data_IF_697856549921
#
_entry.id   IF_697856549921
#
_cell.length_a   1.000
_cell.length_b   1.000
_cell.length_c   1.000
_cell.angle_alpha   90.00
_cell.angle_beta   90.00
_cell.angle_gamma   90.00
#
_symmetry.space_group_name_H-M   'P 1'
#
loop_
_entity.id
_entity.type
_entity.pdbx_description
1 polymer ?
#
# COMPACT_ATOMS: atom_id res chain seq x y z
N UNK A 1 13.65 -38.29 -31.81
CA UNK A 1 14.16 -37.13 -31.10
C UNK A 1 13.68 -35.55 -31.41
N UNK A 2 12.59 -35.47 -30.67
CA UNK A 2 11.83 -33.89 -30.57
C UNK A 2 12.66 -33.31 -29.28
N UNK A 3 13.88 -31.91 -29.45
CA UNK A 3 14.06 -31.46 -28.38
C UNK A 3 13.23 -30.34 -28.04
N UNK A 4 12.72 -30.90 -26.79
CA UNK A 4 11.39 -29.08 -26.28
C UNK A 4 12.64 -28.21 -26.00
N UNK A 5 12.44 -27.61 -26.69
CA UNK A 5 12.83 -25.84 -26.69
C UNK A 5 11.92 -24.77 -25.93
N UNK A 6 12.58 -25.20 -24.32
CA UNK A 6 11.73 -24.33 -23.59
C UNK A 6 11.50 -22.98 -23.93
N UNK A 7 10.65 -22.52 -24.60
CA UNK A 7 10.15 -21.28 -24.13
C UNK A 7 10.58 -20.84 -23.18
N UNK A 8 11.46 -20.07 -22.27
CA UNK A 8 11.97 -19.01 -21.56
C UNK A 8 11.37 -17.91 -22.21
N UNK A 9 9.57 -17.59 -21.37
CA UNK A 9 9.42 -16.42 -21.77
C UNK A 9 10.14 -15.00 -20.75
N UNK A 10 11.00 -14.10 -21.29
CA UNK A 10 11.71 -13.25 -20.97
C UNK A 10 10.74 -12.30 -20.89
N UNK A 11 10.74 -12.82 -19.20
CA UNK A 11 9.27 -11.55 -18.64
C UNK A 11 10.44 -10.53 -18.43
N UNK A 12 10.35 -9.73 -19.48
CA UNK A 12 10.78 -8.38 -19.34
C UNK A 12 10.90 -7.25 -18.18
N UNK A 13 11.78 -6.97 -17.52
CA UNK A 13 11.71 -6.17 -16.29
C UNK A 13 10.73 -5.24 -16.40
N UNK A 14 9.54 -4.56 -15.04
CA UNK A 14 8.88 -3.31 -15.44
C UNK A 14 10.06 -2.04 -15.93
N UNK A 15 9.42 -1.13 -16.74
CA UNK A 15 9.65 -0.33 -17.14
C UNK A 15 10.14 1.14 -15.53
N UNK A 16 10.95 1.30 -15.16
CA UNK A 16 11.33 2.47 -14.21
C UNK A 16 11.61 3.87 -14.96
N UNK A 17 9.91 4.82 -14.65
CA UNK A 17 10.75 6.01 -15.23
C UNK A 17 11.87 7.14 -13.37
N UNK A 18 13.09 6.89 -14.09
CA UNK A 18 14.17 7.45 -12.53
C UNK A 18 13.73 8.65 -12.36
N UNK A 19 12.78 9.67 -12.73
CA UNK A 19 12.81 10.94 -12.24
C UNK A 19 12.01 10.56 -11.24
N UNK A 20 12.43 11.58 -9.80
CA UNK A 20 12.04 11.60 -8.99
C UNK A 20 10.99 13.23 -9.23
N UNK A 21 9.53 12.94 -9.13
CA UNK A 21 9.01 14.16 -9.12
C UNK A 21 8.35 14.84 -7.90
N UNK A 22 8.11 16.01 -8.18
CA UNK A 22 7.57 16.60 -6.48
C UNK A 22 6.03 17.05 -6.89
N UNK A 23 5.05 16.16 -6.10
CA UNK A 23 3.35 16.26 -5.97
C UNK A 23 3.24 15.82 -7.97
N UNK A 24 1.58 15.91 -7.96
CA UNK A 24 1.05 15.34 -8.84
C UNK A 24 1.89 15.63 -9.73
N UNK A 25 1.22 14.83 -11.22
CA UNK A 25 1.60 14.69 -12.52
C UNK A 25 0.80 16.43 -13.24
N UNK A 26 1.71 16.83 -14.10
CA UNK A 26 1.12 17.93 -14.43
C UNK A 26 0.41 17.72 -15.68
N UNK A 27 0.25 16.32 -16.21
CA UNK A 27 -0.85 16.06 -17.60
C UNK A 27 -1.37 15.03 -16.75
N UNK A 28 -2.23 15.18 -16.16
CA UNK A 28 -3.68 13.72 -15.44
C UNK A 28 -4.00 12.95 -16.57
N UNK A 29 -4.18 13.22 -17.84
CA UNK A 29 -4.39 12.47 -19.23
C UNK A 29 -4.33 10.59 -19.00
N UNK A 30 -5.34 10.12 -19.20
CA UNK A 30 -4.73 8.63 -18.54
C UNK A 30 -4.49 8.39 -17.31
N UNK A 31 -4.92 8.92 -16.97
CA UNK A 31 -4.48 8.87 -15.33
C UNK A 31 -5.95 8.22 -14.60
N UNK A 32 -5.99 7.12 -13.64
CA UNK A 32 -7.82 6.95 -13.33
C UNK A 32 -7.98 8.00 -11.96
N UNK A 33 -9.32 8.06 -12.11
CA UNK A 33 -9.74 8.46 -10.94
C UNK A 33 -9.49 8.68 -9.97
N UNK A 34 -9.57 7.37 -9.25
CA UNK A 34 -9.43 6.84 -7.93
C UNK A 34 -7.53 7.03 -7.54
N UNK A 35 -6.44 7.48 -8.53
CA UNK A 35 -5.52 7.73 -8.58
C UNK A 35 -5.36 9.47 -8.35
N UNK A 36 -6.60 10.11 -8.95
CA UNK A 36 -6.96 11.77 -9.05
C UNK A 36 -7.35 12.21 -7.29
N UNK A 37 -8.20 10.90 -7.06
CA UNK A 37 -8.78 11.35 -5.75
C UNK A 37 -8.18 11.02 -4.87
N UNK A 38 -6.41 10.61 -4.53
CA UNK A 38 -5.37 10.27 -4.38
C UNK A 38 -4.40 11.83 -3.95
N UNK A 39 -4.33 12.11 -5.18
CA UNK A 39 -3.77 13.49 -5.28
C UNK A 39 -4.44 14.83 -4.91
N UNK A 40 -5.72 14.56 -4.93
CA UNK A 40 -6.57 16.10 -4.37
C UNK A 40 -7.00 15.62 -2.86
N UNK A 41 -6.38 15.12 -2.49
CA UNK A 41 -7.15 14.47 -0.93
C UNK A 41 -5.42 14.86 -0.21
N UNK A 42 -4.32 14.87 -0.83
CA UNK A 42 -2.90 15.28 0.09
C UNK A 42 -3.13 16.55 -0.41
N UNK A 43 -3.37 16.83 -1.74
CA UNK A 43 -3.38 18.45 -1.80
C UNK A 43 -3.98 19.21 -0.74
N UNK A 44 -5.22 19.21 -0.88
CA UNK A 44 -6.10 19.40 0.35
C UNK A 44 -5.38 19.87 1.89
N UNK A 45 -4.76 18.77 1.99
CA UNK A 45 -4.36 18.77 3.15
C UNK A 45 -2.83 19.37 2.85
N UNK A 46 -2.54 19.95 2.46
CA UNK A 46 -1.22 20.94 1.66
C UNK A 46 0.26 19.63 2.20
N UNK A 47 0.11 18.35 2.02
CA UNK A 47 1.20 17.89 2.51
C UNK A 47 1.97 17.45 0.85
N UNK A 48 3.49 17.72 1.27
CA UNK A 48 4.56 17.81 0.41
C UNK A 48 4.71 16.26 -0.04
N UNK A 49 4.61 15.62 -1.66
CA UNK A 49 5.11 13.90 -1.49
C UNK A 49 6.10 13.94 -2.95
N UNK A 50 6.65 13.27 -2.77
CA UNK A 50 7.44 12.79 -4.18
C UNK A 50 6.93 11.51 -4.84
N UNK A 51 7.45 11.88 -5.99
CA UNK A 51 6.38 10.36 -6.93
C UNK A 51 7.16 9.75 -7.67
N UNK A 52 7.40 8.31 -8.21
CA UNK A 52 8.21 7.85 -9.05
C UNK A 52 7.03 6.85 -9.91
N UNK A 53 7.05 7.39 -11.39
CA UNK A 53 6.29 6.46 -12.17
C UNK A 53 7.06 5.55 -12.75
N UNK A 54 6.17 4.10 -12.65
CA UNK A 54 6.93 3.26 -13.13
C UNK A 54 5.54 2.33 -13.93
N UNK A 55 6.07 1.04 -14.57
CA UNK A 55 5.26 -0.06 -14.93
C UNK A 55 4.73 -0.73 -13.45
N UNK A 56 3.67 -1.56 -13.89
CA UNK A 56 2.95 -2.41 -12.47
C UNK A 56 4.60 -3.18 -12.04
N UNK A 57 4.31 -3.27 -10.81
CA UNK A 57 5.77 -3.79 -9.97
C UNK A 57 5.33 -5.52 -9.84
N UNK A 58 5.79 -6.74 -10.31
CA UNK A 58 5.35 -7.76 -10.69
C UNK A 58 6.53 -8.69 -9.12
N UNK A 59 7.29 -7.74 -9.49
CA UNK A 59 8.73 -8.56 -8.44
C UNK A 59 8.99 -7.57 -7.23
N UNK A 60 10.23 -8.87 -6.92
CA UNK A 60 10.82 -7.65 -5.08
C UNK A 60 11.55 -7.27 -5.94
N UNK A 61 12.66 -7.36 -6.67
CA UNK A 61 13.74 -6.57 -7.02
C UNK A 61 13.43 -5.39 -7.74
N UNK A 62 11.63 -5.34 -8.59
CA UNK A 62 11.73 -4.38 -8.91
C UNK A 62 10.70 -3.35 -7.78
N UNK A 63 10.55 -3.88 -6.93
CA UNK A 63 9.80 -2.46 -5.47
C UNK A 63 11.21 -2.10 -4.81
N UNK A 64 12.16 -3.27 -4.47
CA UNK A 64 13.81 -2.97 -4.12
C UNK A 64 14.09 -1.97 -4.99
N UNK A 65 14.19 -1.71 -6.14
CA UNK A 65 14.85 -0.53 -7.03
C UNK A 65 14.01 0.75 -7.09
N UNK A 66 12.88 0.68 -6.53
CA UNK A 66 11.81 1.83 -6.36
C UNK A 66 11.94 2.65 -4.78
N UNK A 67 12.12 1.25 -3.99
CA UNK A 67 12.89 1.82 -2.46
C UNK A 67 14.10 2.92 -2.58
N UNK A 68 14.87 2.20 -3.22
CA UNK A 68 16.15 2.32 -3.59
C UNK A 68 16.57 3.84 -4.06
N UNK A 69 15.20 3.98 -5.59
CA UNK A 69 15.21 5.95 -5.82
C UNK A 69 14.73 6.39 -4.72
N UNK A 70 14.13 6.16 -4.05
CA UNK A 70 12.87 6.93 -3.11
C UNK A 70 14.17 6.88 -2.01
N UNK A 71 15.03 6.18 -1.75
CA UNK A 71 16.15 5.92 -0.41
C UNK A 71 15.22 5.92 0.94
N UNK A 72 14.25 5.17 0.87
CA UNK A 72 12.86 4.54 1.57
C UNK A 72 13.01 3.04 1.91
N UNK A 73 12.13 3.05 2.47
CA UNK A 73 11.77 1.04 2.64
C UNK A 73 10.50 1.06 3.28
N UNK A 74 9.70 0.95 2.00
CA UNK A 74 8.45 0.72 1.99
C UNK A 74 7.47 -0.20 2.48
N UNK A 75 6.58 0.50 3.34
CA UNK A 75 5.49 -0.84 4.25
C UNK A 75 4.97 -1.68 2.92
N UNK A 76 4.76 -3.08 3.65
CA UNK A 76 3.98 -3.59 3.09
C UNK A 76 2.48 -3.84 3.46
N UNK A 77 1.39 -3.73 2.79
CA UNK A 77 0.06 -3.45 3.05
C UNK A 77 -0.71 -4.96 3.23
N UNK A 78 -1.32 -5.44 3.55
CA UNK A 78 -2.11 -6.92 3.85
C UNK A 78 -3.55 -6.47 4.20
N UNK A 79 -4.60 -6.85 3.27
CA UNK A 79 -5.95 -6.80 3.53
C UNK A 79 -6.43 -8.13 4.17
N UNK A 80 -7.42 -8.02 5.36
CA UNK A 80 -7.56 -9.33 5.91
C UNK A 80 -9.03 -9.27 6.42
N UNK A 81 -9.25 -10.22 6.80
CA UNK A 81 -10.74 -10.25 7.21
C UNK A 81 -11.06 -11.59 8.19
N UNK A 82 -12.19 -11.89 8.71
CA UNK A 82 -12.62 -12.91 9.78
C UNK A 82 -13.36 -14.06 8.83
N UNK A 83 -13.51 -15.26 9.75
CA UNK A 83 -13.82 -16.46 8.94
C UNK A 83 -15.56 -15.93 8.13
N UNK A 84 -16.43 -15.25 9.13
CA UNK A 84 -17.51 -14.78 8.45
C UNK A 84 -17.36 -13.77 7.47
N UNK A 85 -16.29 -13.22 7.31
CA UNK A 85 -16.31 -12.21 6.07
C UNK A 85 -17.03 -10.85 6.04
N UNK A 86 -17.27 -10.69 7.71
CA UNK A 86 -18.18 -9.34 8.35
C UNK A 86 -17.04 -8.02 9.15
N UNK A 87 -16.16 -8.54 8.81
CA UNK A 87 -14.73 -7.74 9.75
C UNK A 87 -13.57 -7.71 8.44
N UNK A 88 -13.46 -6.63 8.26
CA UNK A 88 -11.90 -6.50 7.39
C UNK A 88 -10.91 -5.06 7.87
N UNK A 89 -9.31 -5.52 7.93
CA UNK A 89 -8.45 -5.17 8.60
C UNK A 89 -7.88 -4.83 7.33
N UNK A 90 -7.05 -3.82 7.35
CA UNK A 90 -6.09 -3.00 6.53
C UNK A 90 -4.91 -2.83 7.68
N UNK A 91 -3.89 -3.88 7.35
CA UNK A 91 -2.44 -4.23 7.84
C UNK A 91 -1.57 -3.40 7.44
N UNK A 92 -0.78 -2.14 7.67
CA UNK A 92 0.78 -1.48 7.27
C UNK A 92 1.79 -2.51 8.10
N UNK A 93 2.69 -2.97 7.64
CA UNK A 93 4.00 -3.30 8.67
C UNK A 93 4.62 -3.59 7.50
N UNK A 94 5.98 -3.63 8.45
CA UNK A 94 7.62 -3.48 7.93
C UNK A 94 7.31 -4.37 7.11
N UNK A 95 8.39 -4.68 5.58
CA UNK A 95 8.55 -4.99 4.15
C UNK A 95 9.22 -6.34 4.42
N UNK A 96 10.12 -6.48 5.55
CA UNK A 96 10.87 -7.32 6.28
C UNK A 96 10.79 -8.23 7.27
N UNK A 97 9.06 -8.33 7.78
CA UNK A 97 8.82 -8.54 8.77
C UNK A 97 7.77 -9.97 8.52
N UNK A 98 7.56 -11.39 8.74
CA UNK A 98 7.11 -11.72 8.58
C UNK A 98 5.64 -12.00 8.80
N UNK A 99 4.64 -12.30 8.50
CA UNK A 99 3.31 -12.05 8.92
C UNK A 99 2.73 -13.34 8.96
N UNK A 100 2.50 -13.53 10.21
CA UNK A 100 1.87 -14.57 11.07
C UNK A 100 0.74 -13.98 11.55
N UNK A 101 -0.67 -14.81 11.28
CA UNK A 101 -1.75 -14.09 11.94
C UNK A 101 -1.76 -14.36 13.29
N UNK A 102 -1.51 -15.71 13.68
CA UNK A 102 -1.39 -15.93 15.10
C UNK A 102 -1.26 -14.69 16.18
N UNK A 103 -0.21 -14.15 15.62
CA UNK A 103 0.85 -12.34 16.26
C UNK A 103 -0.52 -11.52 16.06
N UNK A 104 -1.00 -11.37 15.07
CA UNK A 104 -1.57 -10.07 14.53
C UNK A 104 -3.39 -10.33 15.64
N UNK A 105 -3.49 -11.59 15.46
CA UNK A 105 -4.68 -11.89 16.01
C UNK A 105 -4.81 -11.70 17.41
N UNK A 106 -4.00 -12.00 18.07
CA UNK A 106 -3.80 -12.02 19.62
C UNK A 106 -3.76 -10.29 20.16
N UNK A 107 -2.66 -9.68 19.27
CA UNK A 107 -2.75 -8.26 19.74
C UNK A 107 -3.52 -7.96 19.46
N UNK A 108 -4.84 -7.38 18.72
CA UNK A 108 -5.91 -7.03 18.42
C UNK A 108 -7.37 -7.48 18.59
N UNK A 109 -7.25 -8.64 20.07
CA UNK A 109 -7.87 -8.98 20.35
C UNK A 109 -8.89 -9.88 19.56
N UNK A 110 -8.37 -10.51 18.76
CA UNK A 110 -9.54 -11.22 17.95
C UNK A 110 -9.02 -12.33 17.46
N UNK A 111 -10.91 -13.16 16.61
CA UNK A 111 -10.15 -14.50 15.91
C UNK A 111 -9.40 -14.64 14.82
N UNK A 112 -8.67 -15.79 14.46
CA UNK A 112 -8.16 -15.89 13.25
C UNK A 112 -8.49 -15.44 12.31
N UNK A 113 -7.44 -14.44 11.45
CA UNK A 113 -7.70 -13.53 10.61
C UNK A 113 -7.20 -14.36 9.41
N UNK A 114 -7.71 -13.98 7.92
CA UNK A 114 -7.39 -14.75 6.43
C UNK A 114 -7.33 -13.55 5.75
N UNK A 115 -6.37 -13.88 4.61
CA UNK A 115 -6.13 -12.79 3.53
C UNK A 115 -7.54 -13.08 2.64
N UNK A 116 -8.48 -11.11 2.65
CA UNK A 116 -9.55 -11.13 1.99
C UNK A 116 -8.92 -11.36 0.19
N UNK A 117 -10.07 -11.03 -0.52
CA UNK A 117 -10.20 -11.47 -1.69
C UNK A 117 -9.72 -10.40 -2.98
N UNK A 118 -9.92 -10.26 -3.88
CA UNK A 118 -9.51 -9.12 -4.92
C UNK A 118 -11.06 -8.58 -5.06
N UNK A 119 -12.14 -9.19 -5.10
CA UNK A 119 -13.28 -8.57 -5.05
C UNK A 119 -13.73 -7.80 -3.67
N UNK A 120 -13.29 -8.07 -2.85
CA UNK A 120 -13.30 -7.40 -1.29
C UNK A 120 -12.95 -6.38 -1.14
N UNK A 121 -11.44 -6.40 -1.37
CA UNK A 121 -10.51 -5.27 -1.40
C UNK A 121 -11.39 -3.96 -2.60
N UNK A 122 -11.83 -4.18 -4.10
CA UNK A 122 -12.16 -3.50 -4.76
C UNK A 122 -13.70 -2.69 -3.89
N UNK A 123 -14.42 -3.56 -3.53
CA UNK A 123 -15.35 -2.97 -2.63
C UNK A 123 -15.33 -2.21 -1.68
N UNK A 124 -14.57 -2.54 -0.93
CA UNK A 124 -14.60 -1.62 0.53
C UNK A 124 -13.77 -0.71 0.15
N UNK A 125 -12.24 -0.80 -0.28
CA UNK A 125 -11.35 0.33 -0.70
C UNK A 125 -11.11 0.71 -2.07
N UNK A 126 -11.75 0.36 -3.17
CA UNK A 126 -11.39 0.45 -4.73
C UNK A 126 -10.16 0.24 -5.62
N UNK A 127 -9.64 -0.95 -4.92
CA UNK A 127 -8.73 -1.74 -5.39
C UNK A 127 -8.24 -2.34 -5.57
N UNK A 128 -7.43 -2.41 -6.45
CA UNK A 128 -7.54 -4.18 -7.02
C UNK A 128 -5.97 -4.51 -6.70
N UNK A 129 -6.23 -5.96 -6.73
CA UNK A 129 -4.35 -6.95 -6.12
C UNK A 129 -3.56 -6.21 -6.51
N UNK A 130 -2.18 -5.63 -5.63
CA UNK A 130 -1.08 -5.14 -6.20
C UNK A 130 -0.76 -3.73 -6.15
N UNK A 131 -2.29 -3.18 -5.84
CA UNK A 131 -2.18 -1.44 -5.84
C UNK A 131 -2.81 -1.47 -4.24
N UNK A 132 -2.68 -2.29 -2.96
CA UNK A 132 -3.01 -1.83 -1.77
C UNK A 132 -2.44 -0.81 -1.22
N UNK A 133 -3.08 0.03 -0.49
CA UNK A 133 -2.80 1.19 0.08
C UNK A 133 -3.47 1.85 0.90
N UNK A 134 -3.03 2.31 2.13
CA UNK A 134 -3.40 3.34 2.98
C UNK A 134 -4.28 4.47 2.68
N UNK A 135 -4.17 4.48 1.36
CA UNK A 135 -4.74 5.76 0.89
C UNK A 135 -6.59 4.77 0.16
N UNK A 136 -7.02 3.92 0.05
CA UNK A 136 -8.08 3.18 -0.34
C UNK A 136 -8.91 3.94 0.97
N UNK A 137 -8.56 3.94 2.11
CA UNK A 137 -9.21 4.21 3.44
C UNK A 137 -10.07 5.32 3.11
N UNK A 138 -9.67 6.28 1.75
CA UNK A 138 -10.17 7.36 1.49
C UNK A 138 -11.81 7.43 0.65
N UNK A 139 -12.36 5.76 0.35
CA UNK A 139 -13.14 5.48 -0.39
C UNK A 139 -14.23 4.50 0.60
N UNK A 140 -13.79 4.04 1.96
CA UNK A 140 -14.30 3.69 3.00
C UNK A 140 -14.59 4.68 4.02
N UNK A 141 -16.20 5.26 3.32
CA UNK A 141 -16.72 6.33 3.67
C UNK A 141 -17.15 5.93 5.00
N UNK A 142 -18.20 5.11 5.19
CA UNK A 142 -18.55 4.74 6.09
C UNK A 142 -17.73 3.38 7.21
N UNK A 143 -16.73 3.99 7.38
CA UNK A 143 -15.33 3.20 8.07
C UNK A 143 -15.70 1.88 8.13
N UNK A 144 -15.80 1.04 7.32
CA UNK A 144 -16.04 -0.34 7.64
C UNK A 144 -14.42 -1.24 7.84
N UNK A 145 -13.48 -0.32 7.35
CA UNK A 145 -12.37 -1.06 7.49
C UNK A 145 -11.42 -0.78 8.64
N UNK A 146 -11.27 -1.72 9.48
CA UNK A 146 -10.26 -1.23 10.39
C UNK A 146 -8.82 -1.33 10.52
N UNK A 147 -8.32 -0.23 10.87
CA UNK A 147 -6.83 -0.05 10.52
C UNK A 147 -6.20 0.00 11.69
N UNK A 148 -4.69 -0.94 10.81
CA UNK A 148 -3.95 -1.54 12.01
C UNK A 148 -2.98 -1.23 11.81
N UNK A 149 -1.69 -0.54 12.13
CA UNK A 149 -0.67 0.13 11.89
C UNK A 149 0.62 -0.63 12.98
N UNK A 150 1.72 -1.37 12.06
CA UNK A 150 3.07 -1.95 13.06
C UNK A 150 3.83 -0.54 13.53
N UNK A 151 4.14 -0.20 14.64
CA UNK A 151 4.55 0.43 15.14
C UNK A 151 6.09 0.67 14.83
N UNK A 152 6.90 -0.09 14.16
CA UNK A 152 7.50 0.07 13.50
C UNK A 152 7.65 1.05 11.69
N UNK A 153 6.89 1.20 11.51
CA UNK A 153 5.90 1.97 10.13
C UNK A 153 5.72 3.05 10.09
N UNK A 154 5.18 3.57 11.54
CA UNK A 154 5.31 4.73 12.08
C UNK A 154 6.16 5.48 12.64
N UNK A 155 7.05 4.73 13.43
CA UNK A 155 8.56 5.39 13.78
C UNK A 155 9.50 5.49 12.56
N UNK A 156 9.34 5.32 11.53
CA UNK A 156 10.09 6.18 10.20
C UNK A 156 10.33 6.91 10.11
N UNK A 157 11.14 7.73 9.41
CA UNK A 157 10.99 8.80 8.91
C UNK A 157 10.04 9.45 8.05
N UNK A 158 9.87 8.36 6.71
CA UNK A 158 9.09 8.83 5.37
C UNK A 158 8.17 7.20 5.21
N UNK A 159 7.28 7.65 5.08
CA UNK A 159 6.04 6.74 4.47
C UNK A 159 5.81 6.64 3.03
N UNK A 160 6.24 5.69 2.88
CA UNK A 160 5.96 5.37 1.18
C UNK A 160 4.40 4.50 0.83
N UNK A 161 3.77 4.80 -0.39
CA UNK A 161 2.64 3.79 -0.97
C UNK A 161 2.10 4.44 -2.24
N UNK A 162 1.14 3.33 -2.13
CA UNK A 162 0.76 3.39 -3.68
C UNK A 162 -1.01 4.48 -4.01
N UNK A 163 -0.81 5.39 -5.28
CA UNK A 163 -2.03 6.42 -4.82
C UNK A 163 -2.70 5.16 -5.80
N UNK A 164 -3.10 4.09 -5.23
CA UNK A 164 -4.26 3.21 -5.28
C UNK A 164 -4.18 3.04 -6.87
N UNK A 165 -3.39 3.25 -7.54
CA UNK A 165 -2.62 2.21 -8.33
C UNK A 165 -1.10 1.54 -8.39
N UNK A 166 -0.72 0.56 -9.12
CA UNK A 166 0.30 -0.42 -9.39
C UNK A 166 1.33 0.25 -10.56
N UNK A 167 1.54 1.55 -11.03
CA UNK A 167 2.16 2.13 -11.77
C UNK A 167 2.49 3.64 -11.45
N UNK A 168 2.56 4.47 -10.23
CA UNK A 168 3.28 5.06 -9.32
C UNK A 168 3.44 4.84 -7.85
N UNK A 169 4.42 5.33 -7.50
CA UNK A 169 4.98 5.31 -5.70
C UNK A 169 5.20 6.84 -5.28
N UNK A 170 4.41 6.91 -3.74
CA UNK A 170 4.35 8.09 -3.24
C UNK A 170 5.42 8.24 -2.53
N UNK A 171 5.87 8.96 -1.72
CA UNK A 171 6.82 9.21 -0.47
C UNK A 171 6.62 10.37 0.03
N UNK A 172 5.87 10.57 1.40
CA UNK A 172 5.88 11.55 1.91
C UNK A 172 6.35 11.26 3.48
N UNK A 173 6.22 12.55 4.03
CA UNK A 173 6.75 12.25 5.55
C UNK A 173 5.72 11.41 6.61
N UNK A 174 6.30 10.69 7.48
CA UNK A 174 5.52 9.89 8.29
C UNK A 174 4.89 10.38 9.36
N UNK A 175 5.37 11.86 9.91
CA UNK A 175 4.84 13.10 10.48
C UNK A 175 3.18 13.79 9.89
N UNK A 176 3.51 13.67 8.26
CA UNK A 176 2.36 14.31 7.90
C UNK A 176 1.31 12.92 7.82
N UNK A 177 1.53 11.45 7.78
CA UNK A 177 0.46 10.68 8.33
C UNK A 177 0.20 10.97 9.15
N UNK A 178 0.82 11.03 10.15
CA UNK A 178 -0.02 10.73 11.84
C UNK A 178 -0.59 12.06 12.04
N UNK A 179 -0.27 13.12 11.84
CA UNK A 179 -0.43 14.55 12.05
C UNK A 179 -2.04 15.27 11.17
N UNK A 180 -2.05 14.74 9.95
CA UNK A 180 -2.88 15.15 8.97
C UNK A 180 -3.77 14.14 8.35
N UNK A 181 -2.99 12.82 7.72
CA UNK A 181 -3.49 11.67 7.12
C UNK A 181 -4.38 11.23 7.74
N UNK A 182 -4.07 10.52 8.89
CA UNK A 182 -4.67 9.63 9.93
C UNK A 182 -6.18 10.59 10.73
N UNK A 183 -6.42 11.74 11.44
CA UNK A 183 -6.75 12.50 11.53
C UNK A 183 -8.23 12.79 10.32
N UNK A 184 -7.55 12.96 9.07
CA UNK A 184 -8.75 13.33 7.63
C UNK A 184 -9.31 12.19 7.39
N UNK A 185 -8.66 11.01 7.67
CA UNK A 185 -9.39 9.83 6.99
C UNK A 185 -10.62 9.38 8.18
N UNK A 186 -10.56 10.10 9.50
CA UNK A 186 -11.25 9.67 10.54
C UNK A 186 -11.48 7.91 10.88
N UNK A 187 -10.11 7.30 10.58
CA UNK A 187 -10.33 5.52 10.84
C UNK A 187 -9.84 6.01 12.40
N UNK A 188 -10.43 5.10 13.21
CA UNK A 188 -9.60 4.51 14.44
C UNK A 188 -8.75 3.57 14.03
N UNK A 189 -7.25 3.60 14.94
CA UNK A 189 -6.35 2.74 14.15
C UNK A 189 -5.58 2.08 15.49
N UNK A 190 -5.36 0.81 15.11
CA UNK A 190 -4.45 -0.12 16.34
C UNK A 190 -3.44 -0.08 16.07
N UNK A 191 -2.39 0.44 17.22
CA UNK A 191 -0.83 0.07 16.68
C UNK A 191 -0.52 -1.09 17.53
N UNK A 192 0.36 -2.46 17.02
CA UNK A 192 1.02 -3.45 17.04
C UNK A 192 2.23 -3.33 16.81
N UNK A 193 2.95 -4.72 17.79
CA UNK A 193 4.18 -4.57 17.29
C UNK A 193 4.15 -6.07 17.21
N UNK A 194 4.71 -6.34 15.58
CA UNK A 194 4.53 -7.64 15.43
C UNK A 194 5.95 -8.30 15.56
N UNK A 195 6.35 -9.41 15.54
CA UNK A 195 7.77 -9.69 15.82
C UNK A 195 8.41 -10.00 14.55
N UNK A 196 9.56 -10.14 14.73
CA UNK A 196 10.93 -9.93 13.30
C UNK A 196 10.89 -11.67 12.77
N UNK A 197 10.65 -12.58 13.59
CA UNK A 197 10.67 -13.85 13.64
C UNK A 197 8.97 -14.39 14.02
#
# INVERSE_FOLDING_TARGET
>A
EMKDQEKTENMEEPRIDKTIYTGRPENMEGRLEKEIAVYDFLDSLGIEYKRVDHEALMTMEACEEVDHLLEAKICKNLFLCNRQKTDFYLLLMPGEKPFKTKFLSKQIGTARLSFADGEQMEEYLNITPGSLSLMGLIFDKEKKVHLVIDKEVLDEEYFGCHPCINTSTLLMKTSDVKEKILPALGHEYQVVELPTE
#
